data_IF_173489887049
#
_entry.id   IF_173489887049
#
_cell.length_a   1.000
_cell.length_b   1.000
_cell.length_c   1.000
_cell.angle_alpha   90.00
_cell.angle_beta   90.00
_cell.angle_gamma   90.00
#
_symmetry.space_group_name_H-M   'P 1'
#
loop_
_entity.id
_entity.type
_entity.pdbx_description
1 polymer ?
#
# COMPACT_ATOMS: atom_id res chain seq x y z
N UNK A 1 13.98 -5.68 17.24
CA UNK A 1 12.73 -6.23 16.84
C UNK A 1 12.58 -5.70 15.83
N UNK A 2 12.28 -6.83 14.77
CA UNK A 2 12.34 -7.29 13.35
C UNK A 2 11.10 -5.80 13.05
N UNK A 3 11.53 -5.18 12.36
CA UNK A 3 10.31 -3.93 11.06
C UNK A 3 10.20 -4.93 9.85
N UNK A 4 8.78 -4.76 9.34
CA UNK A 4 8.55 -5.15 8.21
C UNK A 4 7.99 -3.99 7.34
N UNK A 5 7.89 -3.98 6.56
CA UNK A 5 6.93 -3.47 5.10
C UNK A 5 6.84 -3.68 4.18
N UNK A 6 5.37 -3.62 3.86
CA UNK A 6 4.91 -3.98 2.09
C UNK A 6 4.57 -2.32 1.80
N UNK A 7 5.42 -2.11 0.56
CA UNK A 7 5.89 -1.21 -0.19
C UNK A 7 4.96 -1.11 -1.56
N UNK A 8 3.56 -0.76 -2.13
CA UNK A 8 2.86 -1.32 -3.44
C UNK A 8 3.13 -0.08 -4.20
N UNK A 9 2.96 -0.38 -5.64
CA UNK A 9 2.83 0.93 -6.27
C UNK A 9 1.64 0.49 -7.86
N UNK A 10 1.00 0.47 -7.79
CA UNK A 10 0.19 0.48 -8.92
C UNK A 10 0.59 1.39 -9.76
N UNK A 11 0.61 0.80 -10.91
CA UNK A 11 0.37 1.97 -11.62
C UNK A 11 -0.45 1.40 -13.55
N UNK A 12 -1.09 0.15 -13.26
CA UNK A 12 -1.53 -0.48 -14.57
C UNK A 12 -3.38 -0.70 -14.06
N UNK A 13 -4.44 0.01 -14.83
CA UNK A 13 -5.57 -0.34 -14.18
C UNK A 13 -6.43 -1.08 -15.43
N UNK A 14 -7.46 -1.52 -15.37
CA UNK A 14 -8.59 -1.64 -16.30
C UNK A 14 -9.42 -0.89 -16.46
N UNK A 15 -10.03 -0.40 -15.34
CA UNK A 15 -10.84 0.84 -15.09
C UNK A 15 -10.70 1.93 -14.68
N UNK A 16 -9.46 2.41 -14.50
CA UNK A 16 -9.09 3.72 -14.29
C UNK A 16 -7.91 4.28 -15.11
N UNK A 17 -7.55 5.63 -14.94
CA UNK A 17 -6.36 5.68 -15.94
C UNK A 17 -4.66 5.18 -15.27
N UNK A 18 -4.23 5.14 -16.04
CA UNK A 18 -2.85 4.74 -15.27
C UNK A 18 -1.62 5.81 -14.81
N UNK A 19 -1.07 5.58 -13.92
CA UNK A 19 -0.04 6.25 -12.52
C UNK A 19 1.14 5.63 -12.91
N UNK A 20 1.94 5.79 -14.05
CA UNK A 20 3.49 5.29 -14.20
C UNK A 20 4.03 5.33 -12.91
N UNK A 21 4.30 7.49 -12.63
CA UNK A 21 4.56 7.48 -11.55
C UNK A 21 4.93 7.06 -10.41
N UNK A 22 3.18 6.12 -9.55
CA UNK A 22 3.57 5.18 -8.57
C UNK A 22 3.89 4.29 -8.78
N UNK A 23 4.41 3.63 -9.60
CA UNK A 23 5.62 2.93 -9.15
C UNK A 23 7.24 3.37 -8.75
N UNK A 24 7.58 4.45 -9.63
CA UNK A 24 8.58 5.26 -9.21
C UNK A 24 9.10 5.73 -7.59
N UNK A 25 7.56 6.29 -7.08
CA UNK A 25 7.27 6.85 -5.96
C UNK A 25 7.66 5.54 -5.00
N UNK A 26 6.47 4.64 -5.29
CA UNK A 26 6.82 3.30 -4.69
C UNK A 26 8.46 2.54 -4.40
N UNK A 27 9.34 2.81 -5.33
CA UNK A 27 10.23 2.37 -5.61
C UNK A 27 11.49 3.09 -4.37
N UNK A 28 11.31 4.73 -4.86
CA UNK A 28 11.85 5.60 -4.01
C UNK A 28 12.01 5.33 -2.17
N UNK A 29 10.62 4.66 -1.68
CA UNK A 29 9.89 4.75 -0.73
C UNK A 29 10.83 3.26 -0.28
N UNK A 30 10.26 2.17 -0.80
CA UNK A 30 11.28 0.88 -0.60
C UNK A 30 12.87 1.17 -0.11
N UNK A 31 13.25 1.83 -1.36
CA UNK A 31 15.01 2.39 -1.52
C UNK A 31 15.34 2.91 0.28
N UNK A 32 14.39 3.75 0.56
CA UNK A 32 14.24 4.77 1.62
C UNK A 32 14.75 3.53 3.14
N UNK A 33 13.76 2.86 2.63
CA UNK A 33 13.20 1.49 4.32
C UNK A 33 13.77 0.75 4.06
N UNK A 34 14.49 0.24 2.85
CA UNK A 34 15.95 -1.01 3.07
C UNK A 34 16.60 -0.24 3.94
N UNK A 35 17.47 1.23 2.76
CA UNK A 35 18.78 1.68 3.60
C UNK A 35 18.76 2.36 5.17
N UNK A 36 17.65 2.90 5.13
CA UNK A 36 17.47 4.22 6.25
C UNK A 36 16.96 3.44 7.71
N UNK A 37 15.53 3.07 6.86
CA UNK A 37 14.54 2.49 7.85
C UNK A 37 15.22 1.21 8.86
N UNK A 38 15.74 0.14 8.00
CA UNK A 38 15.89 -0.98 8.96
C UNK A 38 14.58 -1.41 9.10
N UNK A 39 13.57 -1.63 8.12
CA UNK A 39 13.09 -2.73 7.16
C UNK A 39 12.90 -3.51 6.26
N UNK A 40 12.65 -5.02 6.59
CA UNK A 40 12.41 -6.10 5.62
C UNK A 40 11.54 -5.79 4.67
N UNK A 41 11.68 -5.12 3.41
CA UNK A 41 10.66 -4.31 2.59
C UNK A 41 10.29 -5.18 1.52
N UNK A 42 9.06 -5.43 1.79
CA UNK A 42 8.00 -6.26 0.59
C UNK A 42 7.52 -5.34 -0.42
N UNK A 43 8.36 -6.02 -1.69
CA UNK A 43 7.85 -4.84 -2.55
C UNK A 43 6.75 -4.98 -3.86
N UNK A 44 6.11 -4.49 -3.93
CA UNK A 44 4.50 -4.89 -4.86
C UNK A 44 3.89 -4.26 -5.58
N UNK A 45 3.45 -4.37 -6.99
CA UNK A 45 3.79 -5.95 -7.73
C UNK A 45 5.17 -6.39 -7.78
N UNK A 46 6.16 -7.02 -7.70
CA UNK A 46 7.28 -7.72 -7.39
C UNK A 46 7.79 -7.80 -8.54
N UNK A 47 9.11 -7.45 -9.06
CA UNK A 47 10.01 -8.31 -9.66
C UNK A 47 11.44 -8.37 -9.24
N UNK A 48 11.83 -9.52 -9.60
CA UNK A 48 13.28 -9.98 -9.07
C UNK A 48 14.17 -9.56 -10.11
N UNK A 49 15.28 -9.03 -9.70
CA UNK A 49 16.40 -8.11 -10.10
C UNK A 49 17.46 -9.29 -9.65
N UNK A 50 17.65 -10.12 -10.66
CA UNK A 50 18.83 -10.93 -10.49
C UNK A 50 20.03 -10.76 -10.25
N UNK A 51 20.68 -9.55 -10.91
CA UNK A 51 21.78 -8.92 -10.52
C UNK A 51 22.12 -8.64 -8.98
N UNK A 52 20.72 -8.69 -8.31
CA UNK A 52 21.46 -7.74 -6.86
C UNK A 52 20.36 -9.03 -5.72
N UNK A 53 20.35 -10.19 -6.60
CA UNK A 53 19.03 -11.14 -5.31
C UNK A 53 18.02 -10.14 -4.74
N UNK A 54 17.72 -9.07 -5.21
CA UNK A 54 16.51 -8.19 -4.36
C UNK A 54 15.25 -8.47 -5.42
N UNK A 55 13.78 -7.88 -4.64
CA UNK A 55 12.50 -7.54 -5.57
C UNK A 55 12.54 -5.88 -5.56
N UNK A 56 12.12 -5.64 -6.45
CA UNK A 56 11.72 -4.03 -6.66
C UNK A 56 9.98 -3.97 -6.81
N UNK A 57 9.59 -2.89 -6.82
CA UNK A 57 8.54 -2.72 -7.89
C UNK A 57 8.39 -2.38 -9.56
N UNK A 58 7.35 -3.14 -9.99
CA UNK A 58 7.29 -3.30 -11.34
C UNK A 58 6.24 -2.43 -11.92
N UNK A 59 6.23 -1.66 -12.35
CA UNK A 59 4.83 -1.22 -13.88
C UNK A 59 4.31 -2.52 -14.95
N UNK A 60 5.37 -3.17 -14.83
CA UNK A 60 5.23 -4.18 -16.10
C UNK A 60 4.08 -5.28 -15.96
N UNK A 61 3.68 -5.72 -13.79
CA UNK A 61 2.63 -6.61 -13.75
C UNK A 61 1.22 -5.89 -13.22
N UNK A 62 0.32 -6.53 -13.55
CA UNK A 62 -1.25 -5.98 -12.48
C UNK A 62 -0.86 -6.90 -11.13
N UNK A 63 -1.34 -5.82 -10.39
CA UNK A 63 -1.80 -6.18 -9.03
C UNK A 63 -3.52 -6.45 -8.91
N UNK A 64 -3.49 -7.65 -8.59
CA UNK A 64 -4.94 -7.92 -8.69
C UNK A 64 -5.94 -8.23 -6.74
N UNK A 65 -7.11 -7.88 -7.38
CA UNK A 65 -7.84 -7.38 -5.58
C UNK A 65 -7.25 -8.65 -4.46
N UNK A 66 -7.74 -9.65 -5.13
CA UNK A 66 -7.77 -11.16 -4.73
C UNK A 66 -6.03 -11.37 -4.20
N UNK A 67 -5.22 -11.18 -5.29
CA UNK A 67 -3.62 -11.09 -4.98
C UNK A 67 -3.57 -10.42 -3.64
N UNK A 68 -3.46 -8.96 -3.37
CA UNK A 68 -3.27 -7.74 -3.06
C UNK A 68 -3.93 -8.31 -1.01
N UNK A 69 -5.02 -8.54 -1.68
CA UNK A 69 -5.93 -9.47 -0.29
C UNK A 69 -5.34 -10.52 0.52
N UNK A 70 -4.89 -11.18 -0.29
CA UNK A 70 -4.18 -12.32 0.08
C UNK A 70 -2.52 -12.16 0.90
N UNK A 71 -2.19 -11.39 0.00
CA UNK A 71 -0.57 -10.93 0.87
C UNK A 71 -0.94 -10.06 2.10
N UNK A 72 -1.05 -8.54 1.75
CA UNK A 72 -1.84 -8.33 2.84
C UNK A 72 -2.33 -9.07 4.19
N UNK A 73 -3.00 -10.15 4.10
CA UNK A 73 -3.59 -11.47 4.80
C UNK A 73 -1.85 -11.69 6.00
N UNK A 74 -1.21 -12.09 4.91
CA UNK A 74 -0.08 -12.82 5.24
C UNK A 74 0.10 -12.21 6.10
N UNK A 75 1.13 -10.92 5.23
CA UNK A 75 1.87 -10.14 6.13
C UNK A 75 1.48 -9.51 7.02
N UNK A 76 0.36 -8.89 7.58
CA UNK A 76 -0.34 -8.71 8.71
C UNK A 76 -0.29 -9.80 10.02
N UNK A 77 -0.54 -10.85 9.69
CA UNK A 77 -1.34 -11.80 10.27
C UNK A 77 -0.10 -13.10 10.50
N UNK A 78 0.85 -13.01 10.00
CA UNK A 78 1.56 -14.02 10.15
C UNK A 78 3.34 -13.09 9.91
N UNK A 79 3.61 -12.96 8.63
CA UNK A 79 5.07 -11.91 8.53
C UNK A 79 5.15 -11.01 9.62
N UNK A 80 4.31 -9.82 10.12
CA UNK A 80 4.96 -8.93 10.77
C UNK A 80 3.94 -9.09 11.88
N UNK A 81 3.21 -9.97 12.46
CA UNK A 81 2.81 -10.78 13.89
C UNK A 81 4.02 -10.09 15.11
N UNK A 82 3.25 -9.50 16.32
CA UNK A 82 4.11 -8.86 17.06
C UNK A 82 5.46 -8.19 17.05
N UNK A 83 5.05 -7.57 15.47
CA UNK A 83 6.11 -7.06 14.78
C UNK A 83 6.09 -5.42 14.88
N UNK A 84 6.95 -4.43 14.32
CA UNK A 84 6.33 -2.89 13.85
C UNK A 84 6.43 -3.83 12.47
N UNK A 85 4.74 -3.11 11.60
CA UNK A 85 4.42 -3.16 10.23
C UNK A 85 4.05 -1.61 9.61
N UNK A 86 4.90 -1.50 8.46
CA UNK A 86 4.22 -0.71 7.68
C UNK A 86 4.02 -0.94 6.81
N UNK A 87 2.41 -0.23 5.78
CA UNK A 87 2.14 -0.34 5.25
C UNK A 87 2.59 0.62 3.76
N UNK A 88 2.79 1.19 3.19
CA UNK A 88 2.97 2.07 1.76
C UNK A 88 2.22 1.78 0.50
N UNK A 89 1.47 2.79 0.10
CA UNK A 89 0.42 2.45 -1.07
C UNK A 89 0.65 3.72 -2.05
N UNK A 90 1.09 3.81 -3.22
CA UNK A 90 0.64 4.58 -4.26
C UNK A 90 0.05 4.21 -5.52
N UNK A 91 -1.15 4.76 -5.96
CA UNK A 91 -1.89 4.26 -6.49
C UNK A 91 -3.65 4.97 -6.54
N UNK A 92 -4.21 4.63 -7.14
CA UNK A 92 -5.44 5.09 -6.91
C UNK A 92 -6.31 4.68 -5.67
N UNK A 93 -6.78 6.16 -5.12
CA UNK A 93 -7.83 5.90 -4.12
C UNK A 93 -9.28 6.59 -4.49
N UNK A 94 -10.53 5.52 -3.98
CA UNK A 94 -11.81 6.20 -3.96
C UNK A 94 -12.69 6.16 -3.15
N UNK A 95 -14.27 7.10 -3.18
CA UNK A 95 -15.19 6.63 -2.32
C UNK A 95 -16.32 5.42 -3.40
N UNK A 96 -16.62 4.98 -2.59
CA UNK A 96 -18.33 4.32 -3.35
C UNK A 96 -18.81 3.46 -1.93
N UNK A 97 -20.26 3.54 -2.34
CA UNK A 97 -21.09 2.89 -1.34
C UNK A 97 -20.89 1.77 -0.97
N UNK A 98 -21.09 1.53 0.57
CA UNK A 98 -21.22 0.62 1.29
C UNK A 98 -22.30 0.11 1.00
N UNK A 99 -22.96 -1.63 1.52
CA UNK A 99 -23.85 -2.32 1.46
C UNK A 99 -24.86 -1.27 2.72
N UNK A 100 -24.37 -0.50 3.38
CA UNK A 100 -25.03 0.13 4.37
C UNK A 100 -25.88 1.58 3.98
N UNK A 101 -25.15 2.08 2.48
CA UNK A 101 -25.51 3.44 2.27
C UNK A 101 -24.54 4.01 2.86
N UNK A 102 -23.52 4.03 3.50
CA UNK A 102 -22.58 4.71 4.06
C UNK A 102 -20.74 4.63 3.11
N UNK A 103 -20.44 6.06 2.83
CA UNK A 103 -19.83 6.30 1.99
C UNK A 103 -18.01 5.41 1.89
N UNK A 104 -17.72 4.14 1.38
CA UNK A 104 -16.21 3.96 2.54
C UNK A 104 -15.18 3.59 1.24
N UNK A 105 -14.21 4.35 1.92
CA UNK A 105 -13.02 4.67 0.72
C UNK A 105 -12.34 3.38 0.70
N UNK A 106 -11.55 3.06 -0.62
CA UNK A 106 -11.27 2.07 -0.93
C UNK A 106 -9.65 2.63 -2.04
N UNK A 107 -8.89 1.59 -1.58
CA UNK A 107 -7.87 1.18 -2.44
C UNK A 107 -7.93 0.60 -3.63
N UNK A 108 -7.43 1.03 -4.48
CA UNK A 108 -7.93 0.70 -6.14
C UNK A 108 -6.71 -0.35 -6.59
N UNK A 109 -7.18 -1.43 -7.14
CA UNK A 109 -6.54 -2.50 -7.23
C UNK A 109 -6.41 -2.72 -9.15
N UNK A 110 -5.51 -3.54 -9.23
CA UNK A 110 -5.49 -3.27 -11.35
C UNK A 110 -7.01 -3.54 -11.70
N UNK A 111 -7.58 -4.30 -11.70
CA UNK A 111 -8.53 -5.39 -11.55
C UNK A 111 -10.33 -4.51 -10.88
N UNK A 112 -9.52 -3.19 -10.16
CA UNK A 112 -10.54 -2.95 -9.37
C UNK A 112 -12.30 -1.81 -10.40
N UNK A 113 -13.29 -2.06 -9.58
CA UNK A 113 -14.69 -1.42 -10.61
C UNK A 113 -15.05 -0.34 -9.55
N UNK A 114 -15.64 0.81 -10.07
CA UNK A 114 -16.34 2.37 -9.86
C UNK A 114 -16.73 2.00 -8.20
N UNK A 115 -17.25 0.42 -7.85
CA UNK A 115 -18.48 0.15 -6.98
C UNK A 115 -17.61 -0.47 -5.89
N UNK A 116 -16.65 -0.75 -6.25
CA UNK A 116 -15.84 -1.26 -5.15
C UNK A 116 -15.51 -2.70 -4.95
N UNK A 117 -15.68 -3.25 -6.14
CA UNK A 117 -15.41 -4.99 -6.34
C UNK A 117 -13.83 -4.76 -6.81
N UNK A 118 -12.80 -5.98 -6.26
CA UNK A 118 -11.71 -6.18 -6.17
C UNK A 118 -10.64 -5.29 -5.42
N UNK A 119 -11.71 -3.64 -5.08
CA UNK A 119 -10.77 -2.85 -4.68
C UNK A 119 -10.31 -2.92 -3.06
N UNK A 120 -9.50 -2.93 -2.61
CA UNK A 120 -9.52 -3.10 -0.99
C UNK A 120 -9.74 -2.14 -0.03
N UNK A 121 -10.66 -2.08 0.49
CA UNK A 121 -12.01 -1.12 1.40
C UNK A 121 -10.86 -0.82 2.50
N UNK A 122 -10.34 0.87 2.33
CA UNK A 122 -9.90 1.07 3.43
C UNK A 122 -10.59 1.89 4.46
N UNK A 123 -10.63 1.00 5.57
CA UNK A 123 -12.00 1.10 6.91
C UNK A 123 -11.32 0.59 7.98
N UNK A 124 -10.43 1.27 9.18
CA UNK A 124 -10.70 1.08 10.78
C UNK A 124 -10.64 -0.74 11.20
N UNK A 125 -10.71 -1.62 10.36
CA UNK A 125 -10.51 -2.80 11.25
C UNK A 125 -8.89 -2.90 10.38
N UNK A 126 -8.08 -2.38 10.01
CA UNK A 126 -6.52 -2.72 10.31
C UNK A 126 -6.16 -2.01 11.56
N UNK A 127 -6.61 -1.66 12.40
CA UNK A 127 -6.35 -0.73 14.01
C UNK A 127 -7.02 -1.30 14.40
N UNK A 128 -7.49 -2.16 14.87
CA UNK A 128 -7.60 -3.34 15.64
C UNK A 128 -6.46 -3.81 16.23
N UNK A 129 -5.48 -4.24 15.34
CA UNK A 129 -4.57 -5.22 15.23
C UNK A 129 -3.16 -3.99 15.17
N UNK A 130 -3.36 -2.90 15.32
CA UNK A 130 -1.70 -2.21 14.38
C UNK A 130 -1.68 -0.50 15.63
N UNK A 131 -1.47 -0.55 16.68
CA UNK A 131 -0.79 1.04 16.64
C UNK A 131 0.24 1.44 15.98
N UNK A 132 -0.84 2.79 15.54
CA UNK A 132 0.42 3.55 15.05
C UNK A 132 0.24 3.69 13.31
N UNK A 133 -1.09 4.04 13.27
CA UNK A 133 -1.14 4.98 11.69
C UNK A 133 -1.06 6.38 11.87
N UNK A 134 0.27 6.46 11.90
CA UNK A 134 0.63 8.18 12.02
C UNK A 134 0.04 9.36 10.44
N UNK A 135 -1.15 9.73 10.63
CA UNK A 135 -1.23 10.53 9.26
C UNK A 135 -0.43 11.93 9.68
N UNK A 136 0.09 11.88 8.39
CA UNK A 136 0.95 13.31 8.59
C UNK A 136 0.50 14.30 7.46
N UNK A 137 -0.05 15.46 8.49
CA UNK A 137 -1.13 16.31 8.03
C UNK A 137 -1.85 16.95 8.76
N UNK A 138 -0.50 17.70 9.44
CA UNK A 138 -1.05 19.16 10.51
C UNK A 138 -0.11 20.06 9.99
N UNK A 139 -0.36 21.16 9.20
CA UNK A 139 0.46 21.89 9.10
C UNK A 139 0.41 23.05 10.36
N UNK A 140 1.42 22.85 11.42
CA UNK A 140 0.63 24.27 12.25
C UNK A 140 1.42 25.59 11.58
N UNK A 141 0.35 26.41 11.33
CA UNK A 141 0.18 27.89 11.71
C UNK A 141 0.97 28.34 12.77
N UNK A 142 2.21 28.67 12.62
CA UNK A 142 2.96 29.56 13.77
C UNK A 142 2.38 30.98 13.67
N UNK A 143 2.77 31.00 15.10
CA UNK A 143 2.56 32.29 15.94
C UNK A 143 3.18 33.57 14.70
N UNK A 144 2.85 34.62 15.13
CA UNK A 144 3.50 36.36 14.65
C UNK A 144 2.29 36.96 15.39
N UNK A 145 2.82 37.14 16.31
CA UNK A 145 3.02 38.36 17.41
C UNK A 145 1.68 39.73 17.04
#
# INVERSE_FOLDING_TARGET
MARYALVIGIAKYDNFTNLPKAVDDAEKIAQLLKEHGRFDVQPLPGKLIETENCSSVTADKKLLGKELGQVLRMFLLEKAKGSEALIYFAGHGFEAPSLTGEPKGYLATSDCHKDGQNAIATLLKLLTSVSAIRTWGERKKGVGE
#
